data_IF_881766012529
#
_entry.id   IF_881766012529
#
_cell.length_a   1.000
_cell.length_b   1.000
_cell.length_c   1.000
_cell.angle_alpha   90.00
_cell.angle_beta   90.00
_cell.angle_gamma   90.00
#
_symmetry.space_group_name_H-M   'P 1'
#
loop_
_entity.id
_entity.type
_entity.pdbx_description
1 polymer ?
#
# COMPACT_ATOMS: atom_id res chain seq x y z
N UNK A 1 -5.25 41.14 -0.53
CA UNK A 1 -4.60 40.42 -1.35
C UNK A 1 -3.52 39.51 -1.55
N UNK A 2 -3.23 39.46 -0.39
CA UNK A 2 -2.62 38.09 0.13
C UNK A 2 -3.58 37.02 0.11
N UNK A 3 -4.81 37.53 1.21
CA UNK A 3 -5.80 36.63 1.62
C UNK A 3 -7.38 36.42 0.52
N UNK A 4 -6.86 37.02 -0.32
CA UNK A 4 -7.93 37.30 -1.87
C UNK A 4 -7.00 36.01 -2.90
N UNK A 5 -5.79 36.21 -2.89
CA UNK A 5 -4.53 35.07 -4.03
C UNK A 5 -5.00 33.85 -3.01
N UNK A 6 -5.11 33.62 -2.10
CA UNK A 6 -5.22 32.47 -1.24
C UNK A 6 -6.40 31.70 -1.45
N UNK A 7 -7.28 32.59 -1.28
CA UNK A 7 -9.15 32.02 -1.47
C UNK A 7 -9.31 31.60 -3.00
N UNK A 8 -8.67 32.22 -3.69
CA UNK A 8 -8.72 31.79 -5.17
C UNK A 8 -8.21 30.65 -5.77
N UNK A 9 -6.71 29.96 -4.97
CA UNK A 9 -5.95 28.98 -5.59
C UNK A 9 -6.85 27.93 -4.55
N UNK A 10 -7.34 28.41 -3.35
CA UNK A 10 -8.69 27.08 -2.45
C UNK A 10 -9.28 26.55 -3.89
N UNK A 11 -10.01 27.81 -4.44
CA UNK A 11 -11.24 27.14 -5.24
C UNK A 11 -10.46 26.48 -6.76
N UNK A 12 -9.38 27.44 -6.79
CA UNK A 12 -8.88 25.88 -8.00
C UNK A 12 -8.64 24.67 -7.54
N UNK A 13 -7.96 24.71 -6.72
CA UNK A 13 -7.99 23.14 -5.60
C UNK A 13 -9.06 22.25 -6.02
N UNK A 14 -10.08 22.85 -5.10
CA UNK A 14 -11.18 22.90 -5.11
C UNK A 14 -12.11 21.80 -6.57
N UNK A 15 -12.16 22.98 -7.85
CA UNK A 15 -12.34 22.17 -9.43
C UNK A 15 -11.40 21.25 -9.61
N UNK A 16 -9.85 21.25 -9.72
CA UNK A 16 -8.96 20.30 -9.84
C UNK A 16 -9.62 18.77 -9.39
N UNK A 17 -9.61 18.71 -7.64
CA UNK A 17 -10.56 17.97 -6.61
C UNK A 17 -11.48 16.99 -7.56
N UNK A 18 -12.66 17.80 -8.04
CA UNK A 18 -13.77 17.47 -8.81
C UNK A 18 -13.38 16.45 -10.23
N UNK A 19 -12.60 17.25 -10.95
CA UNK A 19 -12.07 16.48 -12.32
C UNK A 19 -11.51 15.23 -11.83
N UNK A 20 -10.68 15.21 -10.85
CA UNK A 20 -9.89 14.50 -10.48
C UNK A 20 -11.18 12.89 -9.76
N UNK A 21 -11.73 13.71 -9.27
CA UNK A 21 -12.92 12.33 -8.74
C UNK A 21 -13.75 11.73 -9.74
N UNK A 22 -14.05 12.96 -10.65
CA UNK A 22 -14.89 12.28 -12.01
C UNK A 22 -14.03 11.26 -12.77
N UNK A 23 -12.64 11.77 -13.02
CA UNK A 23 -11.87 10.89 -13.94
C UNK A 23 -11.78 9.69 -12.77
N UNK A 24 -11.36 9.66 -11.61
CA UNK A 24 -11.46 8.25 -10.84
C UNK A 24 -12.47 7.32 -11.38
N UNK A 25 -13.93 7.72 -11.39
CA UNK A 25 -14.77 6.67 -11.73
C UNK A 25 -15.32 6.84 -12.65
N UNK A 26 -14.76 7.39 -13.87
CA UNK A 26 -14.37 6.60 -15.02
C UNK A 26 -14.00 5.87 -15.98
N UNK A 27 -12.49 5.64 -15.10
CA UNK A 27 -11.47 4.27 -15.28
C UNK A 27 -12.03 2.89 -15.71
N UNK A 28 -12.73 3.12 -14.57
CA UNK A 28 -13.59 1.35 -15.16
C UNK A 28 -14.63 1.20 -16.39
N UNK A 29 -14.51 2.36 -16.84
CA UNK A 29 -15.47 2.38 -18.23
C UNK A 29 -14.49 2.26 -19.44
N UNK A 30 -13.27 2.28 -19.33
CA UNK A 30 -12.10 2.40 -20.09
C UNK A 30 -11.83 0.86 -20.37
N UNK A 31 -11.43 0.33 -21.48
CA UNK A 31 -10.87 -1.13 -21.99
C UNK A 31 -9.26 -0.45 -21.41
N UNK A 32 -8.33 -1.32 -21.05
CA UNK A 32 -7.18 -1.33 -20.53
C UNK A 32 -6.32 -1.17 -22.05
N UNK A 33 -6.80 -1.61 -22.85
CA UNK A 33 -6.11 -1.40 -24.31
C UNK A 33 -5.86 0.14 -24.66
N UNK A 34 -6.97 0.93 -24.28
CA UNK A 34 -7.00 2.39 -24.60
C UNK A 34 -6.32 3.54 -23.64
N UNK A 35 -6.33 3.21 -22.39
CA UNK A 35 -6.04 3.37 -21.47
C UNK A 35 -5.71 2.46 -19.89
N UNK A 36 -4.82 2.99 -19.69
CA UNK A 36 -3.60 2.19 -18.75
C UNK A 36 -4.27 2.60 -17.55
N UNK A 37 -5.10 1.87 -16.62
CA UNK A 37 -5.65 1.94 -15.70
C UNK A 37 -4.16 2.53 -14.61
N UNK A 38 -3.42 1.59 -14.58
CA UNK A 38 -2.04 2.18 -13.74
C UNK A 38 -1.41 3.27 -13.40
N UNK A 39 -0.78 3.75 -14.95
CA UNK A 39 -0.68 5.11 -15.16
C UNK A 39 -1.61 6.22 -15.09
N UNK A 40 -3.15 6.07 -14.91
CA UNK A 40 -3.54 7.09 -15.03
C UNK A 40 -4.33 7.34 -13.37
N UNK A 41 -4.38 6.29 -12.98
CA UNK A 41 -4.21 6.14 -11.14
C UNK A 41 -2.57 7.02 -10.59
N UNK A 42 -1.86 6.33 -10.97
CA UNK A 42 -0.35 7.20 -10.89
C UNK A 42 -0.61 8.61 -11.31
N UNK A 43 -0.63 9.05 -12.42
CA UNK A 43 -1.23 10.57 -12.64
C UNK A 43 -2.02 11.40 -11.56
N UNK A 44 -3.55 10.56 -11.38
CA UNK A 44 -4.56 11.39 -10.43
C UNK A 44 -3.78 11.61 -9.38
N UNK A 45 -2.94 10.42 -8.47
CA UNK A 45 -2.34 10.71 -7.53
C UNK A 45 -1.02 11.68 -7.08
N UNK A 46 -0.36 11.88 -8.36
CA UNK A 46 1.04 12.50 -8.38
C UNK A 46 0.21 14.21 -8.52
N UNK A 47 -0.84 14.29 -8.87
CA UNK A 47 -1.50 15.52 -9.51
C UNK A 47 -2.07 16.28 -7.75
N UNK A 48 -2.66 14.93 -7.41
CA UNK A 48 -3.38 15.38 -5.58
C UNK A 48 -1.74 16.18 -4.94
N UNK A 49 -0.79 15.18 -5.15
CA UNK A 49 0.68 15.49 -4.36
C UNK A 49 0.91 17.02 -4.56
N UNK A 50 0.59 17.19 -6.04
CA UNK A 50 1.27 18.78 -6.35
C UNK A 50 0.37 19.32 -5.83
N UNK A 51 -1.11 19.30 -6.01
CA UNK A 51 -1.62 20.58 -5.66
C UNK A 51 -2.03 20.57 -3.74
N UNK A 52 -1.55 19.69 -3.26
CA UNK A 52 -0.97 20.04 -1.94
C UNK A 52 0.16 20.20 -1.31
N UNK A 53 1.08 20.11 -2.46
CA UNK A 53 2.83 20.87 -2.23
C UNK A 53 2.39 21.89 -2.28
N UNK A 54 1.55 23.43 -3.11
CA UNK A 54 1.63 24.46 -2.96
C UNK A 54 0.22 24.99 -2.09
N UNK A 55 -0.35 24.06 -1.33
CA UNK A 55 -0.62 24.51 -0.07
C UNK A 55 -0.01 24.17 1.49
N UNK A 56 1.25 23.64 1.21
CA UNK A 56 1.63 22.86 2.02
C UNK A 56 3.29 24.36 2.60
N UNK A 57 3.52 23.98 3.62
CA UNK A 57 4.91 24.37 4.42
C UNK A 57 6.09 23.46 4.34
N UNK A 58 5.46 22.08 4.02
CA UNK A 58 6.09 20.93 4.46
C UNK A 58 7.18 20.16 2.81
N UNK A 59 7.52 21.31 2.20
CA UNK A 59 8.05 21.15 0.47
C UNK A 59 8.58 20.09 0.72
N UNK A 60 9.85 20.00 1.17
CA UNK A 60 10.34 18.90 1.11
C UNK A 60 10.11 17.30 1.14
N UNK A 61 9.18 17.38 2.41
CA UNK A 61 8.30 16.10 2.22
C UNK A 61 7.17 15.38 1.19
N UNK A 62 6.96 16.34 0.63
CA UNK A 62 6.01 15.98 -0.56
C UNK A 62 6.80 16.02 -1.92
N UNK A 63 8.01 16.49 -2.24
CA UNK A 63 9.19 16.29 -2.98
C UNK A 63 9.32 14.68 -2.87
N UNK A 64 10.09 14.42 -1.67
CA UNK A 64 10.16 13.21 -1.08
C UNK A 64 9.24 11.98 -1.43
N UNK A 65 7.87 12.38 -0.93
CA UNK A 65 6.74 11.55 -1.23
C UNK A 65 6.81 11.68 -2.86
N UNK A 66 6.60 12.24 -3.46
CA UNK A 66 6.41 12.53 -5.09
C UNK A 66 7.24 11.33 -5.93
N UNK A 67 9.00 11.65 -5.11
CA UNK A 67 10.04 10.56 -5.28
C UNK A 67 9.72 9.13 -5.17
N UNK A 68 9.42 9.03 -3.89
CA UNK A 68 8.89 7.61 -3.67
C UNK A 68 7.92 6.63 -4.12
N UNK A 69 6.95 7.95 -4.50
CA UNK A 69 5.85 7.10 -5.36
C UNK A 69 6.02 7.12 -6.51
N UNK A 70 7.17 7.57 -7.36
CA UNK A 70 7.72 7.39 -8.62
C UNK A 70 8.68 6.42 -8.58
N UNK A 71 9.24 6.00 -7.65
CA UNK A 71 10.32 4.78 -7.54
C UNK A 71 8.99 3.29 -7.51
N UNK A 72 7.91 3.44 -6.95
CA UNK A 72 7.78 2.26 -6.69
C UNK A 72 7.17 1.91 -8.44
N UNK A 73 6.97 2.91 -9.81
CA UNK A 73 7.30 2.34 -10.77
C UNK A 73 7.75 1.06 -11.02
N UNK A 74 8.88 0.78 -10.94
CA UNK A 74 9.73 -0.05 -10.87
C UNK A 74 9.48 -1.37 -10.88
N UNK A 75 8.37 -1.88 -10.15
CA UNK A 75 7.55 -3.04 -9.91
C UNK A 75 6.74 -3.46 -10.68
N UNK A 76 6.13 -2.41 -11.94
CA UNK A 76 5.30 -2.50 -12.88
C UNK A 76 5.32 -3.56 -13.86
N UNK A 77 4.49 -4.60 -13.77
CA UNK A 77 4.23 -6.04 -14.39
C UNK A 77 3.31 -5.37 -15.67
N UNK A 78 3.79 -5.65 -17.23
CA UNK A 78 3.19 -5.72 -18.24
C UNK A 78 2.13 -6.03 -18.10
N UNK A 79 1.11 -6.55 -18.81
CA UNK A 79 -0.01 -6.64 -19.17
C UNK A 79 0.39 -7.83 -20.60
N UNK A 80 -0.19 -9.20 -20.36
CA UNK A 80 -0.11 -10.36 -21.45
C UNK A 80 -0.49 -9.60 -23.07
N UNK A 81 -0.97 -8.81 -23.17
CA UNK A 81 -1.74 -7.68 -24.28
C UNK A 81 -0.39 -6.71 -24.46
N UNK A 82 0.10 -5.88 -23.77
CA UNK A 82 0.73 -5.46 -24.06
C UNK A 82 2.17 -5.85 -25.00
N UNK A 83 2.51 -6.99 -24.86
CA UNK A 83 3.57 -7.98 -25.27
C UNK A 83 3.46 -7.85 -27.07
N UNK A 84 4.81 -7.53 -27.21
CA UNK A 84 6.04 -6.86 -27.47
C UNK A 84 6.35 -5.90 -26.82
N UNK A 85 5.76 -5.00 -26.69
CA UNK A 85 5.91 -3.40 -26.50
C UNK A 85 5.96 -3.21 -25.37
N UNK A 86 5.55 -3.67 -24.65
CA UNK A 86 6.22 -3.69 -23.28
C UNK A 86 7.27 -4.55 -22.80
N UNK A 87 8.38 -4.58 -21.94
CA UNK A 87 9.20 -5.08 -21.39
C UNK A 87 8.81 -5.09 -19.76
N UNK A 88 8.58 -6.29 -19.56
CA UNK A 88 8.59 -6.45 -18.22
C UNK A 88 10.21 -5.71 -17.04
N UNK A 89 10.21 -4.50 -17.02
CA UNK A 89 11.60 -3.86 -15.78
C UNK A 89 11.59 -4.76 -14.69
N UNK A 90 10.28 -5.17 -14.33
CA UNK A 90 10.72 -6.24 -13.43
C UNK A 90 10.88 -8.04 -13.71
N UNK A 91 10.67 -8.15 -15.16
CA UNK A 91 11.41 -9.22 -15.49
C UNK A 91 13.17 -9.31 -15.77
N UNK A 92 13.29 -8.45 -15.37
CA UNK A 92 14.54 -8.07 -15.18
C UNK A 92 15.03 -8.49 -14.01
N UNK A 93 14.42 -8.00 -12.68
CA UNK A 93 14.23 -8.56 -11.25
C UNK A 93 13.83 -9.91 -10.95
N UNK A 94 13.15 -10.33 -12.16
CA UNK A 94 12.85 -12.11 -11.78
C UNK A 94 14.10 -12.93 -13.06
N UNK A 95 14.16 -12.28 -13.70
CA UNK A 95 15.36 -12.75 -14.28
C UNK A 95 17.03 -13.12 -14.05
N UNK A 96 17.27 -11.72 -12.73
CA UNK A 96 18.15 -11.33 -12.19
C UNK A 96 18.00 -12.96 -11.18
N UNK A 97 19.31 -13.75 -11.49
CA UNK A 97 19.60 -14.98 -10.54
C UNK A 97 19.39 -14.79 -9.26
N UNK A 98 19.55 -15.66 -8.51
CA UNK A 98 19.55 -15.50 -6.72
C UNK A 98 20.88 -14.98 -6.73
N UNK A 99 21.73 -14.95 -7.29
CA UNK A 99 23.20 -14.40 -6.82
C UNK A 99 23.60 -13.04 -7.08
N UNK A 100 22.60 -12.41 -8.01
CA UNK A 100 23.29 -11.19 -8.06
C UNK A 100 23.05 -10.43 -7.16
N UNK A 101 23.80 -8.99 -6.96
CA UNK A 101 24.34 -7.98 -5.99
C UNK A 101 23.84 -7.25 -6.74
N UNK A 102 23.54 -6.92 -7.42
CA UNK A 102 22.32 -5.81 -7.99
C UNK A 102 20.82 -5.54 -7.20
N UNK A 103 20.42 -6.75 -7.10
CA UNK A 103 19.29 -6.62 -5.51
C UNK A 103 19.33 -6.36 -4.47
N UNK A 104 20.66 -6.69 -3.88
CA UNK A 104 21.38 -6.03 -2.31
C UNK A 104 21.49 -4.68 -2.67
N UNK A 105 21.95 -3.91 -3.41
CA UNK A 105 22.14 -2.51 -4.02
C UNK A 105 21.32 -1.88 -3.83
N UNK A 106 20.08 -2.91 -4.68
CA UNK A 106 18.51 -1.36 -4.86
C UNK A 106 18.28 -1.46 -3.47
N UNK A 107 18.12 -2.96 -2.54
CA UNK A 107 17.59 -2.90 -1.15
C UNK A 107 18.54 -1.83 0.07
N UNK A 108 19.64 -2.06 -0.20
CA UNK A 108 20.44 -1.11 0.53
C UNK A 108 20.09 0.00 0.53
N UNK A 109 19.91 0.73 -1.03
CA UNK A 109 19.31 2.03 -1.36
C UNK A 109 17.68 2.19 -0.83
N UNK A 110 17.06 1.09 -0.87
CA UNK A 110 15.56 1.67 -0.14
C UNK A 110 15.78 1.44 1.31
N UNK A 111 16.07 0.72 2.10
CA UNK A 111 16.42 0.71 3.39
C UNK A 111 17.05 1.94 3.83
N UNK A 112 18.08 2.86 2.94
CA UNK A 112 19.04 3.63 2.97
C UNK A 112 17.71 4.91 3.22
N UNK A 113 17.00 5.07 1.95
CA UNK A 113 16.28 6.02 2.22
C UNK A 113 15.27 5.92 2.79
N UNK A 114 14.65 5.08 3.72
CA UNK A 114 13.98 4.89 4.91
C UNK A 114 13.97 5.20 6.03
N UNK A 115 15.77 5.05 6.17
CA UNK A 115 16.66 5.67 7.53
C UNK A 115 16.47 7.29 7.55
N UNK A 116 16.92 8.13 6.26
CA UNK A 116 16.74 9.14 6.11
C UNK A 116 15.26 9.69 6.12
N UNK A 117 14.17 8.90 6.06
CA UNK A 117 12.99 9.49 6.38
C UNK A 117 12.52 8.96 8.07
N UNK A 118 13.35 8.68 9.05
CA UNK A 118 13.38 8.31 10.38
C UNK A 118 14.24 9.40 10.78
N UNK A 119 15.24 9.66 10.02
CA UNK A 119 16.11 10.89 10.79
C UNK A 119 15.71 12.66 10.85
N UNK A 120 14.56 12.27 9.83
CA UNK A 120 14.06 13.80 9.37
C UNK A 120 12.55 14.06 10.97
N UNK A 121 12.67 13.22 11.66
CA UNK A 121 11.88 13.27 12.76
C UNK A 121 12.57 14.51 13.62
N UNK A 122 12.13 15.82 13.61
CA UNK A 122 12.52 16.73 15.02
C UNK A 122 11.86 16.13 16.80
N UNK A 123 11.24 15.47 16.64
CA UNK A 123 10.87 14.84 18.18
C UNK A 123 11.64 13.82 18.86
N UNK A 124 12.91 13.86 19.68
CA UNK A 124 13.54 13.45 20.40
C UNK A 124 13.28 12.24 21.62
N UNK A 125 11.87 12.45 22.12
CA UNK A 125 12.06 11.82 23.01
C UNK A 125 10.72 10.49 23.07
N UNK A 126 10.63 10.32 22.26
CA UNK A 126 9.63 9.24 21.66
C UNK A 126 10.58 8.04 20.94
N UNK A 127 11.95 8.48 20.87
CA UNK A 127 12.89 8.10 19.17
C UNK A 127 13.16 6.76 19.88
N UNK A 128 13.65 6.27 21.21
CA UNK A 128 14.45 5.52 21.22
C UNK A 128 13.96 4.09 21.24
N UNK A 129 12.63 3.79 21.56
CA UNK A 129 12.16 2.60 21.23
C UNK A 129 11.87 2.02 19.66
N UNK A 130 11.23 3.00 19.09
CA UNK A 130 10.61 2.64 17.83
C UNK A 130 11.66 2.90 16.61
N UNK A 131 13.04 3.42 16.69
CA UNK A 131 13.48 3.74 15.90
C UNK A 131 14.65 2.13 16.21
N UNK A 132 14.72 1.80 16.77
CA UNK A 132 15.41 0.41 17.09
C UNK A 132 14.79 -0.51 16.89
N UNK A 133 13.33 -0.52 16.72
CA UNK A 133 12.78 -1.69 16.51
C UNK A 133 12.67 -1.49 14.53
N UNK A 134 12.61 -0.77 14.05
CA UNK A 134 12.52 -0.15 12.71
C UNK A 134 14.29 -0.59 12.10
N UNK A 135 15.09 -0.35 12.94
CA UNK A 135 16.46 -0.94 12.39
C UNK A 135 16.10 -2.46 12.40
N UNK A 136 16.11 -3.10 13.72
CA UNK A 136 15.85 -4.69 13.69
C UNK A 136 14.46 -5.28 12.68
N UNK A 137 13.89 -4.32 12.11
CA UNK A 137 13.07 -4.98 10.72
C UNK A 137 13.95 -4.73 10.01
N UNK A 138 14.36 -3.68 9.58
CA UNK A 138 15.41 -3.43 7.87
C UNK A 138 16.66 -4.62 8.12
N UNK A 139 17.39 -4.53 9.36
CA UNK A 139 18.44 -5.51 9.88
C UNK A 139 17.71 -7.36 8.91
N UNK A 140 15.92 -7.53 9.60
CA UNK A 140 15.97 -8.88 9.70
C UNK A 140 15.42 -8.91 8.19
N UNK A 141 15.10 -7.94 7.17
CA UNK A 141 15.43 -7.68 5.83
C UNK A 141 16.50 -8.29 4.97
N UNK A 142 17.81 -7.72 5.56
CA UNK A 142 19.29 -7.46 4.84
C UNK A 142 19.58 -8.61 5.37
N UNK A 143 19.19 -9.41 6.79
CA UNK A 143 19.67 -10.56 6.80
C UNK A 143 18.83 -11.81 6.01
N UNK A 144 17.62 -11.73 5.82
CA UNK A 144 16.78 -12.46 4.94
C UNK A 144 17.86 -12.87 3.40
N UNK A 145 17.90 -11.97 3.08
CA UNK A 145 18.64 -11.57 1.50
C UNK A 145 19.61 -12.22 1.34
N UNK A 146 20.42 -12.24 2.48
CA UNK A 146 22.20 -12.83 2.53
C UNK A 146 21.50 -14.64 2.71
N UNK A 147 21.64 -15.19 1.45
CA UNK A 147 20.77 -16.62 1.55
C UNK A 147 21.99 -17.43 2.37
N UNK A 148 21.06 -17.35 3.58
CA UNK A 148 21.63 -18.49 4.67
C UNK A 148 20.21 -19.66 5.02
N UNK A 149 20.73 -20.80 4.38
CA UNK A 149 19.27 -21.96 4.55
C UNK A 149 18.62 -22.22 5.70
N UNK A 150 18.92 -22.16 7.03
CA UNK A 150 18.50 -22.23 8.19
C UNK A 150 18.59 -20.89 8.92
N UNK A 151 19.64 -19.64 8.59
CA UNK A 151 19.09 -18.75 9.58
C UNK A 151 18.01 -17.29 9.34
N UNK A 152 17.69 -17.74 8.25
CA UNK A 152 16.88 -16.15 7.23
C UNK A 152 15.20 -16.34 8.08
N UNK A 153 14.76 -17.99 8.23
CA UNK A 153 13.37 -18.11 9.08
C UNK A 153 13.89 -17.69 10.38
N UNK A 154 15.37 -18.04 11.40
CA UNK A 154 15.50 -17.74 11.99
C UNK A 154 15.81 -16.57 12.74
N UNK A 155 16.02 -15.77 12.30
CA UNK A 155 16.61 -13.99 12.08
C UNK A 155 14.87 -13.09 12.20
N UNK A 156 14.09 -13.83 11.14
CA UNK A 156 12.47 -13.47 10.65
C UNK A 156 12.10 -13.83 12.04
N UNK A 157 11.92 -15.13 12.85
CA UNK A 157 11.74 -15.49 13.63
C UNK A 157 12.26 -14.60 14.74
N UNK A 158 13.54 -14.23 15.05
CA UNK A 158 13.94 -13.35 16.26
C UNK A 158 13.45 -11.57 15.71
N UNK A 159 13.17 -11.07 14.47
CA UNK A 159 12.62 -10.21 14.23
C UNK A 159 11.21 -10.30 14.68
N UNK A 160 10.36 -10.79 14.50
CA UNK A 160 9.09 -11.16 15.29
C UNK A 160 9.25 -11.43 16.78
N UNK A 161 9.90 -12.24 17.56
CA UNK A 161 10.06 -11.95 18.73
C UNK A 161 10.29 -10.76 19.42
N UNK A 162 11.32 -10.26 18.68
CA UNK A 162 12.27 -8.83 19.21
C UNK A 162 10.88 -7.44 19.28
N UNK A 163 9.81 -7.77 18.04
CA UNK A 163 9.01 -6.76 17.89
C UNK A 163 7.63 -7.40 18.83
N UNK A 164 7.40 -8.54 18.99
CA UNK A 164 6.27 -9.14 20.00
C UNK A 164 6.91 -8.90 21.34
N UNK A 165 7.95 -8.69 22.22
CA UNK A 165 8.67 -8.32 23.39
C UNK A 165 8.62 -6.59 23.19
N UNK A 166 8.86 -6.24 22.53
CA UNK A 166 8.34 -4.61 21.98
C UNK A 166 6.81 -4.29 22.22
N UNK A 167 5.92 -4.96 21.78
CA UNK A 167 4.30 -4.65 22.43
C UNK A 167 4.22 -4.33 23.58
N UNK A 168 5.41 -4.81 25.02
CA UNK A 168 5.23 -4.63 26.08
C UNK A 168 5.16 -3.35 26.67
N UNK A 169 5.93 -1.83 25.62
CA UNK A 169 6.30 -0.93 25.55
C UNK A 169 5.88 0.28 25.43
N UNK A 170 4.85 -0.16 24.18
CA UNK A 170 3.82 0.95 23.76
C UNK A 170 2.88 0.30 23.04
N UNK A 171 1.17 0.48 23.37
CA UNK A 171 0.12 0.37 22.41
C UNK A 171 0.37 0.77 20.63
N UNK A 172 0.71 1.72 20.59
CA UNK A 172 1.09 2.02 19.28
C UNK A 172 1.78 0.96 18.21
N UNK A 173 2.41 0.26 18.55
CA UNK A 173 3.67 -0.49 18.22
C UNK A 173 2.88 -1.46 17.36
N UNK A 174 1.55 -2.27 17.94
CA UNK A 174 0.97 -3.33 17.28
C UNK A 174 0.43 -3.37 15.97
N UNK A 175 0.22 -2.21 15.25
CA UNK A 175 0.27 -1.78 13.85
C UNK A 175 1.56 -2.20 12.83
N UNK A 176 2.53 -2.06 13.62
CA UNK A 176 3.60 -2.21 12.98
C UNK A 176 4.51 -3.71 13.17
N UNK A 177 3.41 -4.64 13.62
CA UNK A 177 3.98 -6.12 13.93
C UNK A 177 3.01 -6.74 12.08
N UNK A 178 1.76 -6.25 12.14
CA UNK A 178 1.40 -6.63 10.87
C UNK A 178 2.00 -6.64 9.36
N UNK A 179 3.17 -5.74 9.51
CA UNK A 179 3.87 -5.30 8.49
C UNK A 179 5.55 -6.31 8.16
N UNK A 180 5.89 -6.91 9.02
CA UNK A 180 6.60 -8.04 9.10
C UNK A 180 5.98 -9.39 8.73
N UNK A 181 4.72 -9.53 9.32
CA UNK A 181 3.92 -11.17 8.69
C UNK A 181 3.40 -10.76 7.28
N UNK A 182 3.08 -9.47 7.19
CA UNK A 182 3.08 -9.67 5.40
C UNK A 182 3.87 -9.69 4.40
N UNK A 183 5.24 -9.12 5.35
CA UNK A 183 6.59 -9.12 4.59
C UNK A 183 6.98 -10.85 4.32
N UNK A 184 6.74 -11.90 5.09
CA UNK A 184 6.51 -13.05 5.08
C UNK A 184 5.62 -13.59 3.74
N UNK A 185 4.59 -13.79 4.05
CA UNK A 185 3.09 -14.09 3.19
C UNK A 185 3.33 -14.03 2.18
N UNK A 186 4.26 -12.91 1.80
CA UNK A 186 4.21 -11.92 0.07
C UNK A 186 5.64 -12.78 -0.28
N UNK A 187 6.73 -13.06 0.36
CA UNK A 187 8.17 -14.07 0.15
C UNK A 187 8.91 -12.02 -0.28
N UNK A 188 9.88 -12.91 -0.75
CA UNK A 188 10.92 -12.34 -0.53
C UNK A 188 10.93 -11.13 -1.97
N UNK A 189 10.64 -11.29 -2.97
CA UNK A 189 10.45 -10.96 -4.61
C UNK A 189 9.62 -9.71 -4.14
N UNK A 190 8.32 -9.35 -3.68
CA UNK A 190 7.29 -8.80 -3.26
C UNK A 190 7.55 -7.82 -2.06
N UNK A 191 8.80 -7.93 -0.75
CA UNK A 191 8.34 -7.54 0.30
C UNK A 191 9.64 -6.00 -0.09
N UNK A 192 9.99 -5.89 -1.21
CA UNK A 192 10.38 -4.30 -1.24
C UNK A 192 9.48 -3.29 -1.87
N UNK A 193 8.47 -3.91 -2.46
CA UNK A 193 7.95 -2.97 -2.84
C UNK A 193 6.35 -2.85 -1.61
N UNK A 194 6.30 -3.36 -0.85
CA UNK A 194 5.61 -3.11 -0.01
C UNK A 194 6.45 -2.66 0.96
N UNK A 195 7.66 -2.56 1.32
CA UNK A 195 8.30 -1.55 2.37
C UNK A 195 8.22 -0.04 2.03
N UNK A 196 8.61 0.05 0.04
CA UNK A 196 8.27 1.65 -0.45
C UNK A 196 6.84 1.74 -0.44
N UNK A 197 5.69 1.06 0.12
CA UNK A 197 4.60 1.38 0.44
C UNK A 197 4.44 2.40 2.21
N UNK A 198 4.81 0.95 2.67
CA UNK A 198 4.82 1.51 4.27
C UNK A 198 5.75 2.63 4.23
N UNK A 199 6.90 3.06 3.80
CA UNK A 199 7.78 4.41 4.00
C UNK A 199 6.94 5.13 3.17
N UNK A 200 6.33 5.65 2.22
CA UNK A 200 5.15 6.40 1.65
C UNK A 200 3.94 6.81 2.71
N UNK A 201 3.59 5.36 3.55
CA UNK A 201 2.29 6.25 4.32
C UNK A 201 3.10 6.80 5.66
N UNK A 202 4.54 6.45 6.08
CA UNK A 202 4.95 6.75 7.36
C UNK A 202 5.47 7.97 6.83
N UNK A 203 6.00 8.62 5.71
CA UNK A 203 5.96 9.83 5.34
C UNK A 203 4.88 10.78 5.40
N UNK A 204 3.81 10.22 4.83
CA UNK A 204 2.39 11.13 5.20
C UNK A 204 1.90 11.47 6.10
N UNK A 205 1.81 9.97 6.74
CA UNK A 205 1.75 10.80 8.57
C UNK A 205 2.22 11.51 8.90
N UNK A 206 3.57 11.68 8.93
CA UNK A 206 4.40 13.28 9.19
C UNK A 206 3.88 14.27 8.36
N UNK A 207 3.08 14.55 7.45
CA UNK A 207 2.55 15.09 6.64
C UNK A 207 1.28 15.81 7.06
N UNK A 208 0.24 14.52 7.71
CA UNK A 208 -1.22 14.82 7.15
C UNK A 208 -1.64 15.73 9.17
N UNK A 209 -1.92 16.71 8.86
CA UNK A 209 -2.62 17.59 10.43
C UNK A 209 -3.92 16.81 10.95
N UNK A 210 -3.79 16.06 11.99
CA UNK A 210 -4.63 15.40 12.15
C UNK A 210 -6.22 16.42 12.11
N UNK A 211 -5.90 17.67 12.44
CA UNK A 211 -7.31 18.51 12.65
C UNK A 211 -7.80 18.69 11.30
N UNK A 212 -6.93 18.67 10.12
CA UNK A 212 -7.92 18.41 8.73
C UNK A 212 -7.94 17.06 8.26
N UNK A 213 -7.73 15.97 8.68
CA UNK A 213 -7.58 14.81 8.21
C UNK A 213 -8.81 14.35 7.01
N UNK A 214 -10.51 14.81 7.26
CA UNK A 214 -11.64 14.52 7.13
C UNK A 214 -11.46 15.31 5.50
N UNK A 215 -10.91 16.74 5.56
CA UNK A 215 -10.82 17.21 3.64
C UNK A 215 -11.70 16.41 2.79
N UNK A 216 -11.78 15.95 1.52
CA UNK A 216 -11.89 16.00 0.76
C UNK A 216 -10.94 15.24 -0.04
N UNK A 217 -9.99 16.14 0.05
CA UNK A 217 -8.83 15.68 -0.61
C UNK A 217 -7.78 14.47 -0.49
N UNK A 218 -8.16 14.69 0.85
CA UNK A 218 -7.38 13.75 1.45
C UNK A 218 -8.06 12.19 1.80
N UNK A 219 -8.91 12.66 1.95
CA UNK A 219 -10.34 11.04 2.05
C UNK A 219 -10.06 10.83 0.23
N UNK A 220 -9.50 11.40 -0.61
CA UNK A 220 -9.90 11.04 -2.36
C UNK A 220 -7.94 10.11 -2.28
N UNK A 221 -7.15 11.28 -1.64
CA UNK A 221 -5.26 10.86 -1.40
C UNK A 221 -5.44 9.42 -1.10
N UNK A 222 -6.05 8.92 0.09
CA UNK A 222 -6.09 7.90 0.56
C UNK A 222 -7.07 6.50 0.04
N UNK A 223 -8.10 7.07 -0.69
CA UNK A 223 -8.34 6.10 -2.01
C UNK A 223 -7.48 5.46 -2.74
N UNK A 224 -6.95 6.51 -3.48
CA UNK A 224 -6.50 5.92 -4.73
C UNK A 224 -5.04 5.88 -4.77
N UNK A 225 -4.51 5.62 -3.24
CA UNK A 225 -3.08 5.49 -2.64
C UNK A 225 -3.77 4.03 -2.43
N UNK A 226 -4.76 3.14 -2.11
CA UNK A 226 -5.11 2.12 -2.13
C UNK A 226 -5.10 1.31 -3.06
N UNK A 227 -6.10 1.70 -4.64
CA UNK A 227 -6.30 1.31 -5.81
C UNK A 227 -4.56 1.14 -6.77
N UNK A 228 -3.89 2.32 -6.61
CA UNK A 228 -2.70 2.38 -6.85
C UNK A 228 -1.38 1.85 -6.83
N UNK A 229 -1.82 1.24 -4.95
CA UNK A 229 -0.65 0.24 -5.00
C UNK A 229 -0.93 -1.05 -5.32
N UNK A 230 -2.10 -1.59 -5.59
CA UNK A 230 -2.31 -2.51 -6.13
C UNK A 230 -1.37 -2.77 -7.31
N UNK A 231 -1.34 -1.84 -8.34
CA UNK A 231 -0.95 -1.94 -9.44
C UNK A 231 0.69 -2.09 -8.79
N UNK A 232 1.26 -1.38 -8.03
CA UNK A 232 2.66 -1.09 -7.76
C UNK A 232 3.30 -2.51 -7.28
N UNK A 233 2.13 -3.07 -6.20
CA UNK A 233 2.68 -4.31 -5.57
C UNK A 233 2.51 -5.86 -7.11
N UNK A 234 2.73 -4.82 -8.13
CA UNK A 234 3.02 -6.08 -9.61
C UNK A 234 1.96 -7.25 -9.30
N UNK A 235 0.46 -6.43 -9.07
CA UNK A 235 -0.71 -7.09 -9.18
C UNK A 235 -1.32 -6.71 -10.36
N UNK A 236 -2.51 -7.35 -11.27
CA UNK A 236 -3.14 -6.94 -12.23
C UNK A 236 -4.67 -7.50 -11.98
N UNK A 237 -5.96 -6.83 -12.04
CA UNK A 237 -6.94 -7.52 -11.76
C UNK A 237 -7.24 -8.49 -13.23
N UNK A 238 -6.60 -9.65 -12.91
CA UNK A 238 -7.27 -10.52 -13.99
C UNK A 238 -6.52 -12.07 -13.51
N UNK A 239 -7.88 -13.08 -13.28
CA UNK A 239 -7.69 -14.39 -12.78
C UNK A 239 -6.41 -15.19 -13.29
N UNK A 240 -5.73 -15.30 -14.14
CA UNK A 240 -4.59 -16.00 -14.75
C UNK A 240 -3.55 -15.09 -13.74
N UNK A 241 -3.47 -13.92 -13.64
CA UNK A 241 -1.79 -13.72 -13.11
C UNK A 241 -2.34 -13.48 -11.51
N UNK A 242 -2.80 -13.96 -11.08
CA UNK A 242 -2.94 -14.58 -9.31
C UNK A 242 -2.17 -15.28 -9.60
N UNK A 243 -1.00 -14.96 -8.32
CA UNK A 243 0.74 -15.68 -8.24
C UNK A 243 -0.23 -16.69 -6.95
N UNK A 244 -0.14 -18.11 -7.80
CA UNK A 244 0.24 -19.18 -6.52
C UNK A 244 1.00 -19.68 -5.57
N UNK A 245 2.11 -19.04 -6.04
CA UNK A 245 3.53 -19.26 -5.27
C UNK A 245 3.39 -19.03 -4.00
N UNK A 246 2.51 -18.01 -3.41
CA UNK A 246 1.78 -17.57 -2.08
C UNK A 246 1.37 -19.02 -1.58
N UNK A 247 0.93 -19.82 -1.92
CA UNK A 247 0.25 -21.05 -1.13
C UNK A 247 1.32 -21.84 -0.79
N UNK A 248 2.30 -21.87 -1.10
CA UNK A 248 3.85 -22.76 -1.02
C UNK A 248 4.83 -22.53 -0.33
N UNK A 249 4.83 -20.99 0.22
CA UNK A 249 5.65 -20.85 0.94
C UNK A 249 6.06 -21.62 2.51
N UNK A 250 7.01 -21.92 2.90
CA UNK A 250 7.40 -23.31 4.51
C UNK A 250 6.61 -24.64 3.72
N UNK A 251 7.23 -25.15 2.77
CA UNK A 251 6.96 -26.69 2.69
C UNK A 251 8.01 -27.11 3.94
N UNK A 252 7.70 -27.12 4.76
CA UNK A 252 8.10 -28.24 5.68
C UNK A 252 6.38 -29.04 5.87
N UNK A 253 7.13 -30.65 6.06
CA UNK A 253 6.22 -31.91 6.11
C UNK A 253 5.06 -31.58 7.22
N UNK A 254 4.47 -30.97 7.37
CA UNK A 254 3.63 -30.98 8.40
C UNK A 254 1.89 -30.52 7.99
N UNK A 255 1.11 -31.52 8.36
CA UNK A 255 -0.35 -32.22 8.03
C UNK A 255 -1.15 -30.46 8.22
N UNK A 256 -0.55 -29.50 9.07
CA UNK A 256 -1.12 -28.11 9.44
C UNK A 256 -1.47 -27.35 8.38
N UNK A 257 -0.02 -26.78 7.88
CA UNK A 257 0.15 -25.93 6.76
C UNK A 257 0.13 -26.40 5.27
N UNK A 258 -0.67 -28.13 5.08
CA UNK A 258 -0.93 -28.51 4.08
C UNK A 258 -2.66 -28.22 3.57
N UNK A 259 -3.36 -27.70 4.88
CA UNK A 259 -4.43 -27.33 4.27
C UNK A 259 -5.17 -26.66 3.30
N UNK A 260 -5.51 -26.70 2.51
CA UNK A 260 -6.05 -25.94 1.39
C UNK A 260 -6.40 -24.27 1.80
N UNK A 261 -7.32 -24.83 3.11
CA UNK A 261 -7.73 -23.11 2.92
C UNK A 261 -6.68 -21.87 4.21
N UNK A 262 -5.74 -22.60 5.01
CA UNK A 262 -4.38 -21.91 4.99
C UNK A 262 -3.45 -21.11 3.18
N UNK A 263 -3.34 -22.37 2.69
CA UNK A 263 -2.53 -21.71 1.05
C UNK A 263 -3.90 -20.83 0.47
N UNK A 264 -5.10 -20.88 0.60
CA UNK A 264 -5.69 -20.21 -0.09
C UNK A 264 -5.59 -18.34 1.01
N UNK A 265 -5.54 -18.33 1.82
CA UNK A 265 -5.62 -17.31 3.08
C UNK A 265 -4.22 -16.40 2.66
N UNK A 266 -3.13 -17.22 2.75
CA UNK A 266 -1.47 -16.89 2.13
C UNK A 266 -1.86 -16.17 0.75
N UNK A 267 -2.61 -16.95 -0.23
CA UNK A 267 -3.04 -16.43 -1.52
C UNK A 267 -3.62 -14.69 -1.67
N UNK A 268 -4.81 -15.02 -0.73
CA UNK A 268 -5.52 -13.52 -0.18
C UNK A 268 -4.40 -12.88 0.36
N UNK A 269 -3.77 -13.09 1.04
CA UNK A 269 -3.28 -12.01 2.61
C UNK A 269 -1.64 -11.55 0.87
N UNK A 270 -1.42 -12.15 0.22
CA UNK A 270 -0.42 -11.86 -0.37
C UNK A 270 -1.17 -10.66 -1.82
N UNK A 271 -2.66 -11.12 -2.43
CA UNK A 271 -3.15 -10.77 -3.06
C UNK A 271 -3.36 -8.93 -2.95
N UNK A 272 -3.61 -8.89 -1.66
CA UNK A 272 -4.23 -7.92 -1.14
C UNK A 272 -3.56 -7.46 -0.13
N UNK A 273 -2.29 -7.57 -0.24
CA UNK A 273 -1.45 -7.33 1.17
C UNK A 273 -1.23 -5.31 1.19
N UNK A 274 -1.66 -5.30 0.26
CA UNK A 274 -1.76 -3.16 0.15
C UNK A 274 -2.96 -2.75 0.49
N UNK A 275 -3.86 -3.59 0.18
CA UNK A 275 -5.27 -3.07 0.96
C UNK A 275 -5.34 -3.14 2.21
N UNK A 276 -4.92 -4.12 3.06
CA UNK A 276 -4.58 -4.54 4.18
C UNK A 276 -4.15 -3.26 4.93
N UNK A 277 -2.93 -2.97 3.97
CA UNK A 277 -1.50 -1.83 4.82
C UNK A 277 -2.19 -0.49 4.62
N UNK A 278 -3.05 -0.40 3.43
CA UNK A 278 -3.67 0.98 3.70
C UNK A 278 -5.11 1.07 4.67
N UNK A 279 -5.84 0.13 4.95
CA UNK A 279 -6.38 0.17 6.47
C UNK A 279 -5.60 0.16 7.93
N UNK A 280 -4.65 -0.20 8.06
CA UNK A 280 -3.50 -0.15 9.16
C UNK A 280 -3.55 1.15 8.68
N UNK A 281 -2.98 1.80 7.76
CA UNK A 281 -2.88 3.39 8.09
C UNK A 281 -4.28 3.97 8.30
N UNK A 282 -5.43 3.73 7.84
CA UNK A 282 -6.43 4.57 8.00
C UNK A 282 -6.78 4.35 9.55
N UNK A 283 -6.83 3.33 10.32
CA UNK A 283 -6.94 3.07 11.67
C UNK A 283 -5.93 4.09 12.17
N UNK A 284 -4.74 4.21 12.25
CA UNK A 284 -3.61 5.19 12.29
C UNK A 284 -3.95 6.54 12.41
N UNK A 285 -4.26 6.53 11.41
CA UNK A 285 -4.88 7.97 11.36
C UNK A 285 -6.09 8.74 12.25
N UNK A 286 -7.37 7.74 11.75
CA UNK A 286 -8.64 7.99 12.59
C UNK A 286 -8.25 7.72 14.25
N UNK A 287 -8.89 8.93 14.72
CA UNK A 287 -8.64 8.75 15.62
C UNK A 287 -10.07 9.11 16.63
N UNK A 288 -10.90 7.54 17.16
CA UNK A 288 -11.89 7.30 17.40
C UNK A 288 -13.14 7.87 16.81
N UNK A 289 -13.17 8.73 15.46
CA UNK A 289 -14.64 9.31 15.26
C UNK A 289 -15.15 8.28 14.31
N UNK A 290 -14.39 7.24 13.59
CA UNK A 290 -14.42 6.40 12.65
C UNK A 290 -15.09 7.20 11.37
N UNK A 291 -14.71 8.71 11.20
CA UNK A 291 -15.65 9.38 10.28
C UNK A 291 -14.53 9.49 8.97
N UNK A 292 -13.03 8.99 9.25
CA UNK A 292 -12.32 9.18 7.93
C UNK A 292 -12.34 7.81 7.30
N UNK A 293 -12.94 6.54 8.61
CA UNK A 293 -12.71 5.24 7.24
C UNK A 293 -13.74 5.40 6.67
N UNK A 294 -14.87 5.59 7.33
CA UNK A 294 -16.81 5.36 6.79
C UNK A 294 -16.27 6.26 5.62
N UNK A 295 -15.66 7.04 5.66
CA UNK A 295 -15.70 8.41 4.09
C UNK A 295 -14.58 7.70 3.29
N UNK A 296 -13.61 7.20 3.50
CA UNK A 296 -13.14 6.31 2.60
C UNK A 296 -13.53 4.47 1.80
N UNK A 297 -13.81 4.41 3.06
CA UNK A 297 -15.31 2.95 2.82
C UNK A 297 -16.51 3.49 1.57
N UNK A 298 -16.91 4.11 1.85
CA UNK A 298 -18.29 5.12 1.05
C UNK A 298 -17.31 5.20 -0.34
N UNK A 299 -16.45 6.03 -0.54
CA UNK A 299 -15.58 6.32 -2.13
C UNK A 299 -15.51 4.82 -2.63
N UNK A 300 -14.91 3.99 -1.64
CA UNK A 300 -14.81 2.13 -2.09
C UNK A 300 -16.38 1.67 -2.43
N UNK A 301 -17.32 2.18 -1.65
CA UNK A 301 -18.48 1.72 -2.39
C UNK A 301 -18.94 2.02 -3.89
N UNK A 302 -18.49 3.41 -3.99
CA UNK A 302 -19.07 4.18 -5.17
C UNK A 302 -18.01 3.62 -6.51
N UNK A 303 -17.10 3.16 -6.21
CA UNK A 303 -15.81 2.69 -7.33
C UNK A 303 -16.68 1.16 -7.37
N UNK A 304 -17.32 0.55 -6.40
CA UNK A 304 -18.01 -1.00 -6.82
C UNK A 304 -19.19 -0.77 -7.49
N UNK A 305 -19.84 0.38 -7.48
CA UNK A 305 -20.79 0.72 -8.14
C UNK A 305 -20.42 0.94 -9.43
N UNK A 306 -19.70 1.61 -9.54
CA UNK A 306 -19.33 2.42 -10.93
C UNK A 306 -18.57 1.13 -11.73
N UNK A 307 -18.03 0.07 -11.06
CA UNK A 307 -17.49 -1.30 -11.96
C UNK A 307 -18.55 -2.39 -12.20
N UNK A 308 -19.45 -2.45 -11.43
CA UNK A 308 -20.64 -3.00 -11.92
C UNK A 308 -21.56 -2.79 -12.82
N UNK A 309 -21.63 -0.99 -12.48
CA UNK A 309 -22.14 -0.39 -14.03
C UNK A 309 -21.45 -0.51 -15.18
N UNK A 310 -20.32 -0.40 -15.27
CA UNK A 310 -19.35 -0.74 -16.38
C UNK A 310 -19.58 -2.25 -17.01
N UNK A 311 -19.15 -2.82 -15.90
CA UNK A 311 -19.44 -4.73 -16.34
C UNK A 311 -21.10 -4.36 -16.97
N UNK A 312 -22.39 -4.09 -16.25
CA UNK A 312 -23.57 -4.38 -16.87
C UNK A 312 -23.46 -3.45 -18.79
N UNK A 313 -23.22 -2.10 -18.54
CA UNK A 313 -23.23 -1.50 -19.71
C UNK A 313 -22.29 -2.69 -20.74
N UNK A 314 -21.17 -2.96 -20.71
CA UNK A 314 -20.05 -3.77 -21.77
C UNK A 314 -20.59 -5.03 -21.91
N UNK A 315 -21.92 -5.37 -21.45
CA UNK A 315 -22.06 -6.85 -20.61
C UNK A 315 -21.69 -7.94 -21.67
N UNK A 316 -22.43 -7.03 -23.10
CA UNK A 316 -22.09 -7.50 -24.87
C UNK A 316 -20.80 -7.32 -25.43
N UNK A 317 -19.97 -6.75 -24.72
CA UNK A 317 -18.34 -6.47 -25.31
C UNK A 317 -17.80 -7.69 -25.15
N UNK A 318 -17.24 -8.38 -26.58
CA UNK A 318 -15.96 -9.71 -26.11
C UNK A 318 -15.42 -9.82 -25.04
N UNK A 319 -14.84 -8.43 -24.39
CA UNK A 319 -14.02 -8.47 -23.27
C UNK A 319 -14.62 -8.42 -21.69
N UNK A 320 -15.89 -8.51 -21.63
CA UNK A 320 -16.08 -8.38 -20.71
C UNK A 320 -15.87 -9.41 -19.30
N UNK A 321 -15.33 -10.90 -19.98
CA UNK A 321 -15.12 -11.81 -18.66
C UNK A 321 -13.47 -11.76 -18.83
N UNK A 322 -13.01 -11.58 -19.69
CA UNK A 322 -11.75 -11.22 -19.44
C UNK A 322 -10.64 -10.07 -19.23
N UNK A 323 -11.74 -8.50 -18.54
CA UNK A 323 -11.20 -7.48 -18.43
C UNK A 323 -12.01 -6.87 -17.20
N UNK A 324 -13.54 -6.80 -17.88
CA UNK A 324 -14.36 -5.83 -16.80
C UNK A 324 -14.75 -6.41 -15.83
N UNK A 325 -15.41 -7.78 -16.00
CA UNK A 325 -15.99 -8.67 -14.96
C UNK A 325 -14.58 -9.09 -13.52
N UNK A 326 -13.62 -9.57 -14.33
CA UNK A 326 -12.25 -9.68 -12.89
C UNK A 326 -12.10 -8.49 -12.35
N UNK A 327 -12.07 -7.52 -12.72
CA UNK A 327 -11.68 -5.40 -12.42
C UNK A 327 -13.28 -5.44 -11.28
N UNK A 328 -14.20 -6.01 -11.12
CA UNK A 328 -15.34 -5.73 -10.63
C UNK A 328 -15.59 -7.02 -9.67
N UNK A 329 -14.68 -8.00 -10.05
CA UNK A 329 -15.09 -9.22 -8.73
C UNK A 329 -13.27 -8.95 -7.64
N UNK A 330 -12.36 -8.13 -8.03
CA UNK A 330 -11.37 -7.99 -7.43
C UNK A 330 -11.23 -6.85 -6.42
N UNK A 331 -12.26 -5.98 -6.89
CA UNK A 331 -12.82 -4.68 -6.18
C UNK A 331 -13.62 -5.06 -5.03
N UNK A 332 -15.11 -5.91 -5.39
CA UNK A 332 -15.60 -6.66 -4.17
C UNK A 332 -14.71 -7.55 -3.26
N UNK A 333 -13.41 -8.34 -3.47
CA UNK A 333 -12.96 -9.38 -2.91
C UNK A 333 -11.61 -8.36 -2.16
N UNK A 334 -11.39 -6.92 -2.58
CA UNK A 334 -10.36 -6.13 -1.85
C UNK A 334 -11.55 -4.95 -0.71
N UNK A 335 -12.70 -5.38 -1.12
CA UNK A 335 -13.63 -4.24 -0.06
C UNK A 335 -13.78 -5.24 1.47
N UNK A 336 -14.01 -6.74 0.82
CA UNK A 336 -14.40 -7.58 1.95
C UNK A 336 -13.18 -7.83 2.54
N UNK A 337 -12.17 -7.64 1.97
CA UNK A 337 -10.71 -7.82 2.96
C UNK A 337 -10.73 -6.33 3.81
N UNK A 338 -10.87 -5.69 3.39
CA UNK A 338 -10.71 -4.14 4.09
C UNK A 338 -11.37 -4.39 5.36
N UNK A 339 -13.10 -4.68 5.07
CA UNK A 339 -14.02 -4.89 5.81
C UNK A 339 -13.74 -5.80 6.90
N UNK A 340 -12.91 -6.99 6.85
CA UNK A 340 -12.35 -7.96 7.47
C UNK A 340 -11.40 -7.28 8.11
N UNK A 341 -10.45 -6.61 8.02
CA UNK A 341 -9.33 -6.26 8.76
C UNK A 341 -9.69 -5.17 9.40
N UNK A 342 -10.98 -4.32 9.12
CA UNK A 342 -10.93 -3.20 9.90
C UNK A 342 -11.97 -3.93 10.90
N UNK A 343 -12.18 -5.25 11.08
CA UNK A 343 -13.39 -5.87 12.59
C UNK A 343 -11.82 -6.61 12.91
N UNK A 344 -10.97 -6.95 12.52
CA UNK A 344 -9.94 -7.89 13.32
C UNK A 344 -9.21 -7.00 14.08
N UNK A 345 -8.65 -5.35 13.71
CA UNK A 345 -7.70 -4.89 14.27
C UNK A 345 -8.74 -4.17 15.33
N UNK A 346 -9.00 -4.38 16.66
CA UNK A 346 -10.18 -3.93 18.11
C UNK A 346 -9.68 -2.32 18.01
N UNK A 347 -10.37 -1.46 18.77
CA UNK A 347 -10.34 0.24 18.69
C UNK A 347 -9.18 0.09 19.69
N UNK A 348 -8.16 1.15 19.16
CA UNK A 348 -6.96 1.91 20.59
C UNK A 348 -8.31 2.26 21.39
N UNK A 349 -8.37 1.71 22.55
CA UNK A 349 -9.38 2.26 23.85
C UNK A 349 -8.44 3.62 24.58
N UNK A 350 -8.67 4.35 23.94
CA UNK A 350 -8.37 5.56 24.97
C UNK A 350 -8.05 5.11 26.33
N UNK A 351 -7.07 5.59 26.62
CA UNK A 351 -6.80 5.26 28.35
C UNK A 351 -7.11 6.43 29.63
N UNK A 352 -7.72 7.25 28.99
CA UNK A 352 -8.36 7.90 29.23
C UNK A 352 -8.80 7.96 30.74
N UNK A 353 -9.96 6.67 30.63
CA UNK A 353 -11.18 6.69 31.65
C UNK A 353 -10.44 5.15 32.97
N UNK A 354 -9.22 4.79 32.63
CA UNK A 354 -8.45 4.54 33.83
C UNK A 354 -7.86 4.99 34.83
N UNK A 355 -7.75 6.20 34.93
CA UNK A 355 -7.12 7.49 35.70
C UNK A 355 -8.23 8.21 36.44
N UNK A 356 -9.87 7.85 36.36
CA UNK A 356 -10.29 8.43 37.04
C UNK A 356 -11.47 7.64 37.50
#
# INVERSE_FOLDING_TARGET
MINSERYQMHHVQTYITIIIIIAYFLIPYSNSFIIEERYCLYFLLQTLLVLKLFSSSNIIKYILLMCLVYLTRLFFLCREENQPQCQDQFGLLVKLNDNDQSIIYLAIVCSGIFSIGLLTRRNYYNFRSSGIIYIISILSIFLYWIKFPYSTLLVFYISILLQICCLGISRTHSLFILYPLLIFVTGYKLSLSITLQASIYFVLSQILDRKQIISLQNILLLSLMGEYFFYSTAHQPVLSQIRWQAAFHGQSSSDIIDSFFIRGIFVLLETFSNQILNVIFLKYLDNNKHQLLTNVLCLDCWKILMTSTSVFILRRHLMLWKIFCPRFLFQCVAFIVKYIVVILIPRTLDNKKLLE
#
